data_IF_582930914777
#
_entry.id   IF_582930914777
#
_cell.length_a   1.000
_cell.length_b   1.000
_cell.length_c   1.000
_cell.angle_alpha   90.00
_cell.angle_beta   90.00
_cell.angle_gamma   90.00
#
_symmetry.space_group_name_H-M   'P 1'
#
loop_
_entity.id
_entity.type
_entity.pdbx_description
1 polymer ?
#
# COMPACT_ATOMS: atom_id res chain seq x y z
N UNK A 1 18.28 16.47 -11.72
CA UNK A 1 17.66 15.66 -10.08
C UNK A 1 16.10 15.57 -9.65
N UNK A 2 15.82 14.54 -9.60
CA UNK A 2 14.60 13.91 -8.92
C UNK A 2 14.13 14.91 -7.77
N UNK A 3 12.73 15.75 -8.52
CA UNK A 3 12.39 16.28 -7.36
C UNK A 3 11.57 15.52 -6.18
N UNK A 4 12.18 14.89 -4.78
CA UNK A 4 11.47 14.29 -3.99
C UNK A 4 10.28 14.93 -3.70
N UNK A 5 9.26 14.48 -4.09
CA UNK A 5 7.60 14.86 -3.16
C UNK A 5 7.83 14.20 -1.53
N UNK A 6 7.76 14.30 -1.02
CA UNK A 6 7.64 13.78 0.60
C UNK A 6 6.67 14.07 0.75
N UNK A 7 5.08 14.32 0.42
CA UNK A 7 4.01 15.30 1.01
C UNK A 7 3.55 14.01 1.86
N UNK A 8 3.40 12.82 0.88
CA UNK A 8 2.58 11.25 1.22
C UNK A 8 3.72 11.06 2.57
N UNK A 9 4.67 10.77 2.82
CA UNK A 9 5.51 10.80 3.77
C UNK A 9 5.21 11.79 4.92
N UNK A 10 5.14 12.99 4.78
CA UNK A 10 5.34 13.84 5.59
C UNK A 10 3.46 13.52 6.66
N UNK A 11 3.03 13.41 5.84
CA UNK A 11 1.66 12.80 6.03
C UNK A 11 1.35 12.03 6.99
N UNK A 12 2.33 10.85 6.43
CA UNK A 12 2.19 9.41 7.46
C UNK A 12 2.97 9.60 8.71
N UNK A 13 4.00 10.35 8.78
CA UNK A 13 4.51 10.72 10.04
C UNK A 13 4.14 11.51 10.94
N UNK A 14 3.07 12.12 10.91
CA UNK A 14 1.90 12.79 11.64
C UNK A 14 0.64 10.96 12.21
N UNK A 15 0.72 10.42 11.34
CA UNK A 15 -0.52 9.16 12.01
C UNK A 15 0.61 8.84 12.99
N UNK A 16 -0.92 8.15 13.75
CA UNK A 16 -0.78 7.33 14.89
C UNK A 16 -0.50 6.13 14.87
N UNK A 17 0.36 5.65 13.60
CA UNK A 17 0.43 4.28 13.44
C UNK A 17 0.05 3.23 14.18
N UNK A 18 -0.69 1.86 14.04
CA UNK A 18 -0.60 0.75 14.88
C UNK A 18 -1.81 1.11 16.01
N UNK A 19 -2.20 2.87 16.26
CA UNK A 19 -2.95 2.77 17.72
C UNK A 19 -4.02 1.89 17.99
N UNK A 20 -5.15 1.56 17.12
CA UNK A 20 -6.06 1.16 16.84
C UNK A 20 -6.05 0.05 16.11
N UNK A 21 -5.05 -1.03 16.20
CA UNK A 21 -4.89 -2.49 16.15
C UNK A 21 -5.53 -3.53 16.49
N UNK A 22 -6.11 -4.39 16.10
CA UNK A 22 -7.45 -5.21 17.07
C UNK A 22 -8.79 -4.32 17.21
N UNK A 23 -8.70 -3.12 17.24
CA UNK A 23 -9.84 -3.10 17.41
C UNK A 23 -10.80 -2.32 16.17
N UNK A 24 -12.31 -2.33 16.08
CA UNK A 24 -12.88 -2.46 15.02
C UNK A 24 -12.18 -0.83 14.34
N UNK A 25 -12.55 -1.01 12.91
CA UNK A 25 -12.01 0.12 12.00
C UNK A 25 -13.47 0.96 11.90
N UNK A 26 -13.57 2.06 12.34
CA UNK A 26 -14.61 2.95 12.42
C UNK A 26 -14.44 4.23 11.22
N UNK A 27 -13.75 4.21 10.34
CA UNK A 27 -13.09 5.23 9.72
C UNK A 27 -14.42 5.30 8.25
N UNK A 28 -14.22 6.68 7.26
CA UNK A 28 -14.76 6.58 6.36
C UNK A 28 -15.16 5.39 5.16
N UNK A 29 -16.05 5.75 4.39
CA UNK A 29 -16.59 4.21 3.14
C UNK A 29 -15.54 4.12 2.56
N UNK A 30 -15.12 3.69 3.08
CA UNK A 30 -13.63 2.83 2.01
C UNK A 30 -14.13 2.45 0.85
N UNK A 31 -13.15 2.28 -0.56
CA UNK A 31 -13.95 1.77 -1.81
C UNK A 31 -13.79 0.47 -2.02
N UNK A 32 -13.38 -0.15 -0.64
CA UNK A 32 -13.00 -1.70 -0.60
C UNK A 32 -14.51 -2.40 0.36
N UNK A 33 -14.74 -3.56 0.20
CA UNK A 33 -15.33 -4.17 0.81
C UNK A 33 -13.87 -4.45 2.31
N UNK A 34 -14.00 -4.60 3.16
CA UNK A 34 -12.95 -4.82 4.39
C UNK A 34 -13.86 -5.80 5.14
N UNK A 35 -12.69 -6.70 6.33
CA UNK A 35 -13.34 -7.61 7.21
C UNK A 35 -11.95 -7.66 8.15
N UNK A 36 -12.78 -7.28 9.28
CA UNK A 36 -11.34 -6.71 10.78
C UNK A 36 -11.43 -8.28 11.17
N UNK A 37 -9.68 -8.36 11.27
CA UNK A 37 -9.23 -9.19 12.04
C UNK A 37 -9.03 -8.73 13.55
N UNK A 38 -9.55 -9.86 14.32
CA UNK A 38 -9.49 -9.52 15.50
C UNK A 38 -8.42 -10.39 16.52
N UNK A 39 -7.58 -10.91 16.07
CA UNK A 39 -6.29 -12.32 16.67
C UNK A 39 -5.04 -12.18 16.07
N UNK A 40 -4.06 -11.61 16.80
CA UNK A 40 -2.96 -11.84 16.30
C UNK A 40 -2.54 -12.96 15.28
N UNK A 41 -2.71 -14.28 15.96
CA UNK A 41 -2.79 -15.24 14.79
C UNK A 41 -3.28 -15.72 13.96
N UNK A 42 -4.09 -14.88 13.15
CA UNK A 42 -5.30 -14.15 12.05
C UNK A 42 -4.34 -13.53 11.33
N UNK A 43 -3.75 -12.48 11.99
CA UNK A 43 -2.95 -10.94 11.06
C UNK A 43 -1.83 -11.90 10.93
N UNK A 44 -0.82 -12.64 11.31
CA UNK A 44 0.69 -13.23 10.77
C UNK A 44 0.14 -14.26 9.91
N UNK A 45 -1.37 -15.41 10.16
CA UNK A 45 -1.51 -15.86 8.57
C UNK A 45 -1.85 -15.19 7.69
N UNK A 46 -2.57 -14.08 7.80
CA UNK A 46 -2.68 -13.07 6.72
C UNK A 46 -2.09 -12.38 6.08
N UNK A 47 -1.20 -12.11 6.34
CA UNK A 47 -0.08 -11.55 5.81
C UNK A 47 1.16 -12.61 5.34
N UNK A 48 1.67 -13.34 5.35
CA UNK A 48 2.13 -14.41 4.76
C UNK A 48 1.51 -15.14 3.54
N UNK A 49 -0.25 -15.17 3.25
CA UNK A 49 -0.92 -15.52 2.36
C UNK A 49 -0.05 -15.56 1.47
N UNK A 50 -0.01 -16.11 0.46
CA UNK A 50 0.01 -16.11 -0.95
C UNK A 50 -1.28 -15.28 -2.05
N UNK A 51 -2.59 -15.61 -1.48
CA UNK A 51 -3.42 -14.41 -1.72
C UNK A 51 -3.16 -13.06 -1.39
N UNK A 52 -2.03 -12.63 -0.48
CA UNK A 52 -1.77 -11.46 -0.20
C UNK A 52 -0.86 -10.60 -1.18
N UNK A 53 0.20 -11.37 -1.26
CA UNK A 53 1.17 -11.22 -1.90
C UNK A 53 0.76 -11.59 -3.49
N UNK A 54 -0.08 -11.80 -3.73
CA UNK A 54 -0.48 -11.99 -5.33
C UNK A 54 -1.37 -10.33 -5.56
N UNK A 55 -2.01 -9.85 -4.21
CA UNK A 55 -2.78 -8.88 -4.41
C UNK A 55 -2.05 -7.68 -4.43
N UNK A 56 -0.67 -7.82 -3.69
CA UNK A 56 0.24 -6.44 -3.82
C UNK A 56 1.05 -6.51 -5.14
N UNK A 57 1.51 -7.72 -5.72
CA UNK A 57 1.95 -8.14 -6.88
C UNK A 57 1.35 -7.54 -8.09
N UNK A 58 -0.18 -7.81 -8.14
CA UNK A 58 -1.22 -7.32 -9.11
C UNK A 58 -1.54 -5.72 -9.09
N UNK A 59 -1.70 -5.22 -7.92
CA UNK A 59 -1.50 -3.77 -8.18
C UNK A 59 -0.74 -3.29 -8.21
N UNK A 60 0.56 -3.56 -7.64
CA UNK A 60 1.96 -2.90 -8.57
C UNK A 60 2.22 -3.13 -10.44
N UNK A 61 1.73 -4.33 -10.63
CA UNK A 61 1.53 -4.48 -12.19
C UNK A 61 1.00 -3.88 -12.88
N UNK A 62 -0.35 -3.54 -12.29
CA UNK A 62 -1.50 -2.93 -12.86
C UNK A 62 -0.59 -1.03 -13.20
N UNK A 63 -0.50 -0.89 -11.76
CA UNK A 63 0.42 0.56 -12.14
C UNK A 63 1.66 0.57 -12.80
N UNK A 64 2.20 0.14 -12.97
CA UNK A 64 3.59 -0.07 -13.74
C UNK A 64 2.66 -0.63 -15.18
N UNK A 65 2.30 -1.67 -15.70
CA UNK A 65 1.58 -1.19 -17.11
C UNK A 65 0.53 0.24 -17.50
N UNK A 66 0.18 0.31 -16.47
CA UNK A 66 -0.64 1.91 -17.03
C UNK A 66 0.37 2.70 -17.15
N UNK A 67 1.52 3.00 -16.75
CA UNK A 67 2.59 4.46 -17.15
C UNK A 67 3.27 3.69 -18.01
N UNK A 68 3.55 2.64 -18.65
CA UNK A 68 4.05 1.93 -19.60
C UNK A 68 3.44 2.34 -20.74
N UNK A 69 1.58 2.01 -21.11
CA UNK A 69 1.20 2.09 -21.81
C UNK A 69 0.54 3.05 -22.63
N UNK A 70 -0.12 3.84 -21.24
CA UNK A 70 -0.77 4.80 -21.42
C UNK A 70 -0.10 6.64 -21.16
N UNK A 71 1.01 6.69 -21.17
CA UNK A 71 1.49 8.03 -21.16
C UNK A 71 0.79 8.89 -22.19
N UNK A 72 0.64 10.44 -21.22
CA UNK A 72 -0.31 10.73 -22.38
C UNK A 72 0.69 12.09 -22.76
N UNK A 73 1.96 12.45 -22.12
CA UNK A 73 2.58 13.67 -22.43
C UNK A 73 4.17 12.96 -22.56
N UNK A 74 5.32 13.93 -22.96
CA UNK A 74 6.72 13.49 -22.33
C UNK A 74 7.20 13.28 -21.12
N UNK A 75 6.70 14.24 -19.98
CA UNK A 75 6.68 14.20 -18.77
C UNK A 75 6.44 13.06 -18.20
N UNK A 76 4.82 12.40 -18.28
CA UNK A 76 4.99 10.94 -18.02
C UNK A 76 6.06 10.07 -18.40
N UNK A 77 5.87 9.80 -19.65
CA UNK A 77 7.29 9.51 -20.28
C UNK A 77 8.47 9.38 -19.17
N UNK A 78 9.44 10.25 -19.28
CA UNK A 78 10.46 10.81 -18.77
C UNK A 78 10.37 10.39 -17.22
N UNK A 79 9.46 10.39 -16.45
CA UNK A 79 9.11 9.92 -15.50
C UNK A 79 9.52 8.65 -14.52
N UNK A 80 8.25 7.99 -16.00
CA UNK A 80 8.28 6.56 -16.23
C UNK A 80 9.33 5.42 -16.36
N UNK A 81 10.17 6.27 -16.69
CA UNK A 81 12.32 6.11 -16.94
C UNK A 81 12.73 5.94 -15.49
N UNK A 82 12.46 6.90 -14.90
CA UNK A 82 12.90 7.26 -13.12
C UNK A 82 12.56 6.19 -12.42
N UNK A 83 11.51 5.10 -12.60
CA UNK A 83 11.04 3.93 -12.00
C UNK A 83 11.91 4.12 -10.43
N UNK A 84 12.96 3.43 -10.84
CA UNK A 84 14.12 2.87 -10.22
C UNK A 84 14.80 3.64 -8.96
N UNK A 85 14.80 5.03 -9.90
CA UNK A 85 15.19 6.24 -8.97
C UNK A 85 14.12 6.38 -7.86
N UNK A 86 13.38 6.63 -8.35
CA UNK A 86 12.23 6.84 -7.15
C UNK A 86 12.20 5.87 -6.24
N UNK A 87 11.90 4.80 -6.45
CA UNK A 87 11.79 3.96 -5.80
C UNK A 87 12.99 3.87 -4.65
N UNK A 88 14.22 4.23 -4.80
CA UNK A 88 15.91 3.90 -4.15
C UNK A 88 15.21 5.45 -3.20
N UNK A 89 14.74 6.63 -4.15
CA UNK A 89 14.76 7.96 -3.24
C UNK A 89 13.46 7.13 -1.72
N UNK A 90 12.76 6.94 -2.25
CA UNK A 90 11.32 6.75 -1.16
C UNK A 90 12.05 5.65 0.11
N UNK A 91 13.04 4.67 -0.39
CA UNK A 91 13.45 3.63 0.56
C UNK A 91 14.45 4.32 1.71
N UNK A 92 14.97 5.31 1.19
CA UNK A 92 15.65 5.88 1.37
C UNK A 92 15.55 6.77 2.94
N UNK A 93 13.83 6.94 2.90
CA UNK A 93 12.78 7.87 3.73
C UNK A 93 12.21 7.30 5.07
N UNK A 94 12.18 5.67 4.40
CA UNK A 94 11.32 4.53 5.25
C UNK A 94 11.67 4.15 7.02
N UNK A 95 13.23 4.16 7.04
CA UNK A 95 13.60 3.43 8.28
C UNK A 95 13.01 4.10 9.76
N UNK A 96 12.08 4.80 9.39
CA UNK A 96 11.96 5.35 11.32
C UNK A 96 10.89 5.35 11.24
N UNK A 97 9.92 4.93 10.10
CA UNK A 97 8.66 4.15 9.57
C UNK A 97 8.95 2.88 9.89
N UNK A 98 10.04 1.67 9.48
CA UNK A 98 10.66 0.82 9.73
C UNK A 98 10.51 0.12 11.33
N UNK A 99 11.18 0.93 11.59
CA UNK A 99 11.07 1.15 13.31
C UNK A 99 9.89 0.86 14.29
N UNK A 100 9.39 1.87 13.96
CA UNK A 100 7.71 1.85 14.16
C UNK A 100 6.81 0.54 14.01
N UNK A 101 6.99 0.46 12.99
CA UNK A 101 6.42 -1.18 12.63
C UNK A 101 7.38 -2.51 13.67
N UNK A 102 7.97 -2.28 13.39
CA UNK A 102 9.58 -3.39 14.62
C UNK A 102 9.15 -3.30 15.98
N UNK A 103 8.49 -2.22 16.46
CA UNK A 103 8.59 -1.56 17.77
C UNK A 103 6.72 -2.35 17.84
N UNK A 104 6.17 -2.35 17.31
CA UNK A 104 4.87 -3.10 17.06
C UNK A 104 4.76 -4.63 17.03
N UNK A 105 6.04 -5.23 16.17
CA UNK A 105 5.80 -6.47 16.14
C UNK A 105 6.25 -6.94 17.40
N UNK A 106 7.46 -6.53 17.82
CA UNK A 106 8.09 -6.43 19.28
C UNK A 106 6.90 -7.09 20.50
N UNK A 107 6.13 -6.13 20.33
CA UNK A 107 4.67 -5.98 21.24
C UNK A 107 4.10 -6.67 21.59
N UNK A 108 3.06 -7.30 20.07
CA UNK A 108 2.41 -8.05 19.69
C UNK A 108 2.89 -9.31 19.65
N UNK A 109 4.02 -9.73 19.09
CA UNK A 109 4.75 -11.08 18.99
C UNK A 109 4.37 -11.38 17.29
N UNK A 110 3.72 -10.67 16.75
CA UNK A 110 3.64 -10.89 15.51
C UNK A 110 4.95 -11.12 14.82
N UNK A 111 5.11 -11.93 13.65
CA UNK A 111 6.46 -12.27 12.82
C UNK A 111 6.91 -10.81 12.70
N UNK A 112 8.69 -10.43 11.58
CA UNK A 112 8.43 -9.75 11.51
C UNK A 112 8.19 -9.48 9.87
N UNK A 113 6.97 -10.14 9.27
CA UNK A 113 6.79 -10.39 8.40
C UNK A 113 5.59 -8.74 8.22
N UNK A 114 4.78 -8.34 9.52
CA UNK A 114 4.78 -6.91 9.55
C UNK A 114 5.36 -5.64 9.54
N UNK A 115 7.08 -6.07 9.42
CA UNK A 115 7.70 -4.84 8.97
C UNK A 115 8.02 -4.95 7.68
N UNK A 116 8.10 -6.20 6.75
CA UNK A 116 7.90 -6.58 5.50
C UNK A 116 6.71 -5.64 4.72
N UNK A 117 5.90 -6.29 5.11
CA UNK A 117 4.60 -5.68 4.15
C UNK A 117 4.01 -4.43 4.69
N UNK A 118 4.36 -3.84 5.75
CA UNK A 118 4.06 -2.85 6.27
C UNK A 118 5.01 -1.52 5.33
N UNK A 119 6.27 -1.73 5.60
CA UNK A 119 7.23 -1.22 4.09
C UNK A 119 7.19 -1.37 2.81
N UNK A 120 6.35 -2.30 2.24
CA UNK A 120 6.09 -2.26 1.01
C UNK A 120 4.65 -1.69 0.68
N UNK A 121 3.82 -1.48 1.51
CA UNK A 121 2.44 -1.05 1.30
C UNK A 121 2.96 0.37 1.38
N UNK A 122 3.28 1.07 2.47
CA UNK A 122 4.01 2.58 2.42
C UNK A 122 4.81 3.15 0.98
N UNK A 123 5.60 2.51 0.75
CA UNK A 123 6.47 2.43 -0.90
C UNK A 123 5.00 2.71 -2.06
N UNK A 124 4.50 1.50 -1.83
CA UNK A 124 3.43 1.35 -3.07
C UNK A 124 2.89 2.65 -3.07
N UNK A 125 2.14 3.10 -1.66
CA UNK A 125 1.57 3.97 -1.75
C UNK A 125 1.99 5.92 -2.21
N UNK A 126 3.55 5.62 -1.89
CA UNK A 126 4.25 7.06 -1.94
C UNK A 126 4.84 6.85 -3.64
N UNK A 127 4.80 5.74 -4.23
CA UNK A 127 4.77 5.19 -5.87
C UNK A 127 3.53 6.16 -6.13
N UNK A 128 1.95 5.43 -6.09
CA UNK A 128 1.12 5.76 -6.38
C UNK A 128 1.16 7.80 -6.30
N UNK A 129 1.05 7.92 -5.14
CA UNK A 129 1.13 9.22 -5.03
C UNK A 129 1.97 10.20 -5.86
N UNK A 130 3.23 9.63 -6.47
CA UNK A 130 4.35 10.67 -6.95
C UNK A 130 3.38 10.36 -8.64
N UNK A 131 3.00 9.25 -8.97
CA UNK A 131 2.32 9.38 -10.35
C UNK A 131 1.04 9.95 -10.34
N UNK A 132 0.47 9.94 -9.82
CA UNK A 132 -1.11 10.50 -9.15
C UNK A 132 -0.61 12.16 -9.95
N UNK A 133 0.08 12.46 -8.75
CA UNK A 133 0.00 13.76 -9.24
C UNK A 133 0.54 14.40 -10.09
N UNK A 134 0.77 13.62 -11.60
CA UNK A 134 1.57 13.74 -12.53
C UNK A 134 0.47 13.45 -14.00
N UNK A 135 -0.57 12.79 -13.15
CA UNK A 135 -1.72 11.50 -14.17
C UNK A 135 -2.47 11.62 -13.11
N UNK A 136 -3.91 11.64 -12.84
CA UNK A 136 -4.62 11.63 -11.96
C UNK A 136 -5.09 10.66 -12.31
N UNK A 137 -5.55 10.15 -13.76
CA UNK A 137 -6.10 8.79 -14.09
C UNK A 137 -5.21 7.82 -13.96
N UNK A 138 -4.22 7.65 -12.75
CA UNK A 138 -3.83 6.19 -13.05
C UNK A 138 -4.16 5.35 -11.95
N UNK A 139 -4.27 4.13 -11.77
CA UNK A 139 -4.61 2.82 -10.72
C UNK A 139 -4.40 3.71 -9.21
N UNK A 140 -4.91 3.80 -8.60
CA UNK A 140 -4.63 3.94 -6.85
C UNK A 140 -5.03 2.94 -5.91
N UNK A 141 -4.63 1.89 -6.18
CA UNK A 141 -5.45 1.15 -5.22
C UNK A 141 -4.51 0.81 -3.84
N UNK A 142 -2.97 1.64 -3.78
CA UNK A 142 -2.93 1.60 -2.40
C UNK A 142 -2.97 3.00 -1.75
N UNK A 143 -3.11 3.69 -2.26
CA UNK A 143 -3.79 5.33 -2.09
C UNK A 143 -4.68 4.82 -1.28
N UNK A 144 -6.02 4.26 -2.10
CA UNK A 144 -7.11 4.31 -1.47
C UNK A 144 -7.05 3.55 0.16
N UNK A 145 -5.86 2.99 0.49
CA UNK A 145 -6.01 2.32 1.93
C UNK A 145 -5.40 2.96 2.74
N UNK A 146 -4.83 4.62 2.39
CA UNK A 146 -3.98 5.46 2.99
C UNK A 146 -4.99 5.78 4.63
N UNK A 147 -6.40 6.09 4.24
CA UNK A 147 -7.39 6.25 5.44
C UNK A 147 -7.34 5.19 6.36
N UNK A 148 -6.95 3.76 6.55
CA UNK A 148 -6.50 2.77 7.43
C UNK A 148 -5.42 2.95 8.30
N UNK A 149 -4.54 3.48 7.24
CA UNK A 149 -3.44 3.68 8.38
C UNK A 149 -3.53 5.07 9.12
N UNK A 150 -4.02 6.26 8.69
CA UNK A 150 -4.64 7.55 9.09
C UNK A 150 -5.10 7.61 10.56
N UNK A 151 -6.11 6.24 10.50
CA UNK A 151 -6.93 5.67 11.45
C UNK A 151 -6.14 5.06 12.24
N UNK A 152 -4.71 4.52 12.27
CA UNK A 152 -3.89 3.91 13.20
C UNK A 152 -4.41 2.45 13.60
N UNK A 153 -4.61 1.99 11.84
CA UNK A 153 -4.92 0.61 11.63
C UNK A 153 -3.55 0.30 10.38
N UNK A 154 -4.11 -1.11 10.38
CA UNK A 154 -2.98 -1.53 9.25
C UNK A 154 -3.97 -2.67 7.78
N UNK A 155 -3.39 -2.56 6.96
CA UNK A 155 -3.84 -3.94 5.78
C UNK A 155 -3.36 -4.85 6.21
N UNK A 156 -3.50 -6.47 6.23
CA UNK A 156 -2.89 -7.40 6.29
C UNK A 156 -3.17 -8.37 5.28
N UNK A 157 -3.88 -8.21 4.54
CA UNK A 157 -4.13 -9.68 4.06
C UNK A 157 -5.43 -8.99 3.00
N UNK A 158 -5.53 -10.05 1.58
CA UNK A 158 -6.79 -10.08 0.55
C UNK A 158 -7.96 -11.68 0.38
N UNK A 159 -8.74 -11.44 0.55
CA UNK A 159 -9.90 -12.36 0.96
C UNK A 159 -10.67 -12.30 -0.64
N UNK A 160 -10.70 -13.03 -2.14
CA UNK A 160 -10.98 -12.70 -2.93
C UNK A 160 -10.22 -13.12 -4.09
N UNK A 161 -10.94 -12.93 -5.36
CA UNK A 161 -10.37 -13.33 -6.57
C UNK A 161 -9.48 -12.29 -6.99
N UNK A 162 -8.56 -12.64 -7.40
CA UNK A 162 -7.50 -11.42 -7.72
C UNK A 162 -7.53 -12.21 -9.16
N UNK A 163 -8.22 -10.91 -10.87
CA UNK A 163 -8.32 -11.76 -11.94
C UNK A 163 -6.98 -10.82 -12.26
N UNK A 164 -5.80 -11.56 -12.88
CA UNK A 164 -5.00 -10.72 -13.50
C UNK A 164 -5.80 -9.96 -14.89
N UNK A 165 -5.49 -9.12 -15.17
CA UNK A 165 -6.36 -8.29 -15.88
C UNK A 165 -5.17 -7.58 -17.07
N UNK A 166 -5.24 -8.32 -18.16
CA UNK A 166 -4.19 -8.07 -19.41
C UNK A 166 -4.21 -7.03 -19.87
N UNK A 167 -5.49 -6.27 -19.54
CA UNK A 167 -5.79 -4.67 -20.11
C UNK A 167 -5.11 -3.81 -19.37
N UNK A 168 -5.25 -3.91 -18.24
CA UNK A 168 -4.12 -3.24 -17.44
C UNK A 168 -5.15 -1.79 -16.17
N UNK A 169 -6.33 -2.90 -16.31
CA UNK A 169 -7.70 -2.31 -15.30
C UNK A 169 -7.04 -2.63 -13.77
N UNK A 170 -7.12 -2.01 -13.46
CA UNK A 170 -7.29 -2.25 -12.11
C UNK A 170 -7.73 -3.15 -11.22
N UNK A 171 -7.23 -3.87 -10.24
CA UNK A 171 -7.84 -5.15 -9.59
C UNK A 171 -9.29 -4.79 -9.24
N UNK A 172 -10.22 -5.61 -9.57
CA UNK A 172 -11.88 -5.73 -9.25
C UNK A 172 -12.12 -5.47 -6.93
N UNK A 173 -11.95 -4.51 -6.72
CA UNK A 173 -11.82 -4.56 -5.75
C UNK A 173 -13.37 -4.94 -5.16
N UNK A 174 -14.44 -5.19 -6.01
CA UNK A 174 -15.90 -5.51 -5.64
C UNK A 174 -15.78 -7.01 -5.35
N UNK A 175 -14.58 -7.80 -5.68
CA UNK A 175 -14.64 -9.30 -5.96
C UNK A 175 -13.70 -10.07 -4.55
N UNK A 176 -13.14 -9.47 -3.33
CA UNK A 176 -13.12 -9.63 -2.19
C UNK A 176 -12.85 -8.28 -0.87
N UNK A 177 -12.63 -8.88 0.19
CA UNK A 177 -12.61 -8.24 1.14
C UNK A 177 -10.93 -8.51 1.64
N UNK A 178 -10.66 -6.76 1.66
CA UNK A 178 -9.44 -6.19 2.35
C UNK A 178 -9.72 -6.97 3.70
N UNK A 179 -8.48 -7.33 4.09
CA UNK A 179 -8.37 -7.67 5.65
C UNK A 179 -7.45 -6.01 6.67
N UNK A 180 -7.80 -6.15 7.38
CA UNK A 180 -8.01 -5.03 8.37
C UNK A 180 -7.33 -5.66 9.98
N UNK A 181 -6.26 -5.31 9.78
CA UNK A 181 -6.00 -5.02 12.12
C UNK A 181 -6.16 -3.85 12.48
#
# INVERSE_FOLDING_TARGET
>A
MIKKDLTILEKIYGFKLFANCGTPFKGEQLPFYYKQLNSIEQVGLALNSPTWESFELEGLNTLRFYLNNFPRNKQQIEEATLWNKIVVSYKEELPSLELQAKQFSERTGIDSTIVYSFRWMILLMCMENHFYKINPKIPTLFLNMLPIYEAGHITCGWQGLIERNADGKSIDISKGLLLIY
#
